data_IF_361971221809
#
_entry.id   IF_361971221809
#
_cell.length_a   1.000
_cell.length_b   1.000
_cell.length_c   1.000
_cell.angle_alpha   90.00
_cell.angle_beta   90.00
_cell.angle_gamma   90.00
#
_symmetry.space_group_name_H-M   'P 1'
#
loop_
_entity.id
_entity.type
_entity.pdbx_description
1 polymer ?
#
# COMPACT_ATOMS: atom_id res chain seq x y z
N UNK A 1 -29.13 12.67 -23.90
CA UNK A 1 -28.72 11.31 -23.35
C UNK A 1 -27.31 11.82 -22.28
N UNK A 2 -27.86 11.59 -21.64
CA UNK A 2 -26.95 11.70 -20.06
C UNK A 2 -26.46 10.99 -20.07
N UNK A 3 -25.39 10.47 -20.54
CA UNK A 3 -24.33 9.31 -19.56
C UNK A 3 -23.94 9.50 -18.50
N UNK A 4 -24.58 8.96 -17.52
CA UNK A 4 -23.63 8.93 -16.48
C UNK A 4 -22.75 8.36 -16.00
N UNK A 5 -21.90 9.37 -15.45
CA UNK A 5 -20.10 9.46 -15.36
C UNK A 5 -20.43 8.01 -13.71
N UNK A 6 -20.23 6.79 -14.15
CA UNK A 6 -19.69 5.75 -13.35
C UNK A 6 -18.64 5.84 -12.74
N UNK A 7 -19.09 6.71 -11.49
CA UNK A 7 -17.95 7.19 -10.40
C UNK A 7 -17.88 5.88 -9.86
N UNK A 8 -17.13 4.60 -9.56
CA UNK A 8 -16.61 3.32 -9.14
C UNK A 8 -16.51 4.32 -7.47
N UNK A 9 -17.15 3.25 -6.37
CA UNK A 9 -17.49 3.16 -5.07
C UNK A 9 -15.65 3.15 -4.83
N UNK A 10 -15.08 4.25 -3.86
CA UNK A 10 -14.08 4.25 -2.60
C UNK A 10 -13.67 3.11 -1.92
N UNK A 11 -12.53 2.28 -2.54
CA UNK A 11 -12.28 1.26 -1.40
C UNK A 11 -11.29 1.79 -0.30
N UNK A 12 -11.44 1.67 0.84
CA UNK A 12 -10.74 2.34 2.38
C UNK A 12 -9.73 0.62 2.06
N UNK A 13 -8.35 1.29 2.74
CA UNK A 13 -7.30 0.57 3.45
C UNK A 13 -6.50 1.01 4.37
N UNK A 14 -6.77 0.68 5.49
CA UNK A 14 -5.45 1.29 6.39
C UNK A 14 -3.98 0.55 6.44
N UNK A 15 -3.04 1.40 6.55
CA UNK A 15 -2.00 0.43 6.48
C UNK A 15 -1.11 0.60 7.71
N UNK A 16 -0.77 -0.39 8.45
CA UNK A 16 -0.14 -0.10 9.91
C UNK A 16 1.66 -0.86 9.54
N UNK A 17 2.49 -0.25 9.39
CA UNK A 17 3.46 -1.11 9.30
C UNK A 17 4.03 -2.07 10.43
N UNK A 18 4.11 -3.36 10.27
CA UNK A 18 4.58 -3.84 10.94
C UNK A 18 6.11 -3.68 10.64
N UNK A 19 6.79 -2.68 11.45
CA UNK A 19 8.52 -3.03 11.43
C UNK A 19 8.66 -4.32 11.93
N UNK A 20 9.60 -5.10 11.66
CA UNK A 20 10.35 -6.20 12.48
C UNK A 20 11.28 -5.80 13.74
N UNK A 21 10.73 -5.84 14.61
CA UNK A 21 11.13 -5.11 16.17
C UNK A 21 13.11 -5.04 16.11
N UNK A 22 13.07 -6.22 15.40
CA UNK A 22 15.17 -5.91 15.66
C UNK A 22 15.28 -5.31 14.47
N UNK A 23 14.75 -4.91 13.50
CA UNK A 23 15.52 -3.39 12.67
C UNK A 23 15.00 -2.25 12.84
N UNK A 24 13.99 -2.21 13.93
CA UNK A 24 13.70 -0.71 14.90
C UNK A 24 14.88 -0.87 15.98
N UNK A 25 15.17 -2.37 16.52
CA UNK A 25 15.85 -2.35 17.87
C UNK A 25 17.32 -2.12 17.11
N UNK A 26 17.63 -2.27 16.23
CA UNK A 26 19.07 -2.34 15.43
C UNK A 26 19.50 -1.14 15.42
N UNK A 27 18.24 -0.16 14.87
CA UNK A 27 18.80 1.44 14.85
C UNK A 27 18.59 1.97 15.77
N UNK A 28 17.35 1.81 16.92
CA UNK A 28 17.50 2.50 17.93
C UNK A 28 18.97 2.56 18.83
N UNK A 29 18.87 0.84 18.82
CA UNK A 29 20.12 0.48 19.64
C UNK A 29 21.33 1.36 19.45
N UNK A 30 21.91 1.21 17.97
CA UNK A 30 23.14 1.56 17.27
C UNK A 30 23.03 3.45 17.45
N UNK A 31 21.56 3.98 17.41
CA UNK A 31 21.38 5.58 18.35
C UNK A 31 21.96 5.93 19.51
N UNK A 32 21.28 5.01 20.31
CA UNK A 32 21.56 5.08 21.36
C UNK A 32 23.17 4.70 22.47
N UNK A 33 23.75 4.35 21.63
CA UNK A 33 25.28 3.96 21.89
C UNK A 33 25.98 5.26 21.46
N UNK A 34 25.63 5.83 20.68
CA UNK A 34 26.47 6.75 20.18
C UNK A 34 26.13 8.13 20.83
N UNK A 35 24.86 8.47 21.81
CA UNK A 35 24.41 8.92 22.37
C UNK A 35 24.30 9.77 23.72
N UNK A 36 25.04 8.53 24.52
CA UNK A 36 25.17 8.13 25.94
C UNK A 36 23.98 8.83 26.53
N UNK A 37 22.69 8.46 26.44
CA UNK A 37 21.68 8.15 27.34
C UNK A 37 20.85 6.79 27.86
N UNK A 38 20.66 6.79 28.73
CA UNK A 38 19.75 5.63 28.97
C UNK A 38 18.39 6.17 29.23
N UNK A 39 17.82 5.65 28.18
CA UNK A 39 16.29 5.23 27.92
C UNK A 39 15.59 3.97 28.53
N UNK A 40 14.55 4.33 30.09
CA UNK A 40 14.53 2.17 29.79
C UNK A 40 12.88 2.16 29.05
N UNK A 41 14.01 1.31 28.28
CA UNK A 41 12.88 0.57 27.00
C UNK A 41 11.22 -0.13 27.25
N UNK A 42 10.23 0.84 27.95
CA UNK A 42 9.21 0.39 27.87
C UNK A 42 8.55 0.23 26.80
N UNK A 43 8.61 -0.33 25.75
CA UNK A 43 7.95 -0.77 24.53
C UNK A 43 6.47 -1.72 25.09
N UNK A 44 5.82 -0.92 25.49
CA UNK A 44 4.66 -1.59 25.58
C UNK A 44 4.03 -2.15 24.06
N UNK A 45 4.17 -3.51 23.14
CA UNK A 45 3.70 -3.94 22.26
C UNK A 45 2.26 -3.56 22.36
N UNK A 46 1.90 -2.83 21.77
CA UNK A 46 0.29 -2.71 21.60
C UNK A 46 -0.23 -4.21 20.64
N UNK A 47 -0.69 -5.33 21.08
CA UNK A 47 -1.17 -6.17 20.27
C UNK A 47 -1.51 -6.03 18.63
N UNK A 48 -0.86 -6.60 17.73
CA UNK A 48 -1.59 -5.83 16.39
C UNK A 48 -2.40 -6.35 16.37
N UNK A 49 -3.25 -6.95 16.96
CA UNK A 49 -4.84 -7.30 16.97
C UNK A 49 -5.69 -5.64 17.38
N UNK A 50 -4.92 -5.02 18.23
CA UNK A 50 -5.66 -3.67 18.73
C UNK A 50 -6.03 -3.17 17.21
N UNK A 51 -4.65 -2.44 16.73
CA UNK A 51 -4.61 -2.29 15.44
C UNK A 51 -5.51 -2.45 14.13
N UNK A 52 -6.17 -3.60 14.38
CA UNK A 52 -6.98 -4.41 13.67
C UNK A 52 -8.24 -3.95 13.66
N UNK A 53 -8.55 -4.14 15.01
CA UNK A 53 -9.96 -3.90 15.90
C UNK A 53 -10.02 -2.13 15.54
N UNK A 54 -9.10 -1.22 15.72
CA UNK A 54 -9.25 0.23 15.55
C UNK A 54 -9.53 0.33 14.04
N UNK A 55 -8.80 -0.43 13.12
CA UNK A 55 -8.69 -0.26 11.74
C UNK A 55 -10.48 -0.70 11.35
N UNK A 56 -11.20 -1.64 11.80
CA UNK A 56 -12.34 -2.11 11.47
C UNK A 56 -13.73 -1.83 12.10
N UNK A 57 -12.97 -0.87 12.83
CA UNK A 57 -14.09 0.24 13.75
C UNK A 57 -14.04 1.37 13.59
N UNK A 58 -12.47 2.11 12.76
CA UNK A 58 -12.96 3.19 11.96
C UNK A 58 -13.43 2.90 9.95
N UNK A 59 -14.10 1.70 10.19
CA UNK A 59 -14.45 1.52 8.93
C UNK A 59 -13.88 1.11 7.82
N UNK A 60 -12.55 0.60 7.87
CA UNK A 60 -11.56 0.31 6.78
C UNK A 60 -11.93 -0.81 6.33
N UNK A 61 -11.90 -1.66 5.03
CA UNK A 61 -12.70 -2.43 4.38
C UNK A 61 -11.15 -3.39 4.49
N UNK A 62 -10.06 -3.11 4.30
CA UNK A 62 -8.56 -3.71 4.29
C UNK A 62 -7.92 -3.27 5.05
N UNK A 63 -7.24 -4.16 5.75
CA UNK A 63 -5.81 -4.25 6.33
C UNK A 63 -4.64 -4.37 5.49
N UNK A 64 -4.13 -3.19 5.85
CA UNK A 64 -2.47 -3.25 5.23
C UNK A 64 -1.34 -3.95 5.99
N UNK A 65 -0.29 -4.35 5.65
CA UNK A 65 0.66 -4.92 7.13
C UNK A 65 1.86 -5.13 5.97
N UNK A 66 2.92 -4.36 6.31
CA UNK A 66 4.28 -4.83 5.48
C UNK A 66 5.21 -4.97 6.81
N UNK A 67 6.42 -5.46 6.03
CA UNK A 67 7.75 -5.77 6.51
C UNK A 67 8.82 -4.92 5.70
N UNK A 68 9.61 -4.54 6.24
CA UNK A 68 10.86 -3.95 5.95
C UNK A 68 12.00 -5.00 5.33
N UNK A 69 11.60 -6.10 5.05
CA UNK A 69 12.54 -7.37 4.74
C UNK A 69 13.01 -7.19 3.17
N UNK A 70 14.53 -7.48 3.13
CA UNK A 70 15.50 -7.51 2.11
C UNK A 70 14.96 -8.27 1.07
N UNK A 71 13.98 -9.52 1.49
CA UNK A 71 13.55 -10.93 1.45
C UNK A 71 13.16 -11.55 2.14
N UNK A 72 12.32 -12.88 2.11
CA UNK A 72 11.58 -13.49 2.85
C UNK A 72 12.62 -15.19 2.99
N UNK A 73 13.68 -14.81 2.04
CA UNK A 73 14.53 -16.20 2.46
C UNK A 73 15.38 -16.15 3.54
N UNK A 74 15.34 -17.18 4.59
CA UNK A 74 16.03 -17.16 6.04
C UNK A 74 15.32 -16.66 7.07
N UNK A 75 14.08 -16.46 7.10
CA UNK A 75 13.25 -15.75 7.94
C UNK A 75 11.97 -16.59 8.27
N UNK A 76 12.09 -17.82 8.34
CA UNK A 76 10.79 -18.71 8.32
C UNK A 76 10.03 -18.62 9.70
N UNK A 77 10.50 -18.26 10.78
CA UNK A 77 9.75 -17.90 12.42
C UNK A 77 8.85 -16.37 11.67
N UNK A 78 9.49 -15.71 11.00
CA UNK A 78 8.89 -14.70 10.94
C UNK A 78 8.04 -14.76 9.86
N UNK A 79 7.60 -15.36 8.71
CA UNK A 79 6.84 -15.75 7.68
C UNK A 79 5.85 -16.66 8.06
N UNK A 80 5.78 -17.46 9.12
CA UNK A 80 4.40 -18.26 9.77
C UNK A 80 3.94 -17.55 11.15
N UNK A 81 4.19 -16.13 11.34
CA UNK A 81 3.67 -15.49 12.20
C UNK A 81 3.12 -14.78 11.05
N UNK A 82 3.29 -14.01 10.07
CA UNK A 82 2.19 -13.03 8.97
C UNK A 82 1.12 -13.75 8.51
N UNK A 83 1.52 -15.30 7.66
CA UNK A 83 0.14 -16.39 8.13
C UNK A 83 -0.78 -16.27 8.80
N UNK A 84 -0.13 -16.45 10.06
CA UNK A 84 -1.32 -16.63 11.34
C UNK A 84 -1.79 -15.20 11.50
N UNK A 85 -1.19 -13.85 11.23
CA UNK A 85 -2.04 -13.15 10.82
C UNK A 85 -2.88 -12.24 10.26
N UNK A 86 -2.41 -13.24 9.09
CA UNK A 86 -3.45 -13.10 8.06
C UNK A 86 -4.72 -13.77 8.12
N UNK A 87 -4.97 -14.92 8.39
CA UNK A 87 -5.52 -15.81 9.38
C UNK A 87 -6.64 -15.01 10.01
N UNK A 88 -6.31 -14.65 10.91
CA UNK A 88 -6.65 -13.49 12.31
C UNK A 88 -7.57 -12.78 11.55
N UNK A 89 -6.87 -11.60 10.74
CA UNK A 89 -7.52 -10.45 10.12
C UNK A 89 -8.47 -10.91 9.16
N UNK A 90 -8.49 -12.14 8.60
CA UNK A 90 -9.74 -13.01 7.36
C UNK A 90 -10.83 -13.25 8.32
N UNK A 91 -10.46 -13.72 9.77
CA UNK A 91 -11.59 -14.35 10.97
C UNK A 91 -12.19 -12.87 11.39
N UNK A 92 -11.67 -11.69 11.06
CA UNK A 92 -12.41 -10.67 11.67
C UNK A 92 -13.27 -10.14 10.59
N UNK A 93 -13.40 -10.43 8.96
CA UNK A 93 -13.99 -10.06 7.86
C UNK A 93 -13.56 -8.88 7.39
N UNK A 94 -12.07 -8.49 7.27
CA UNK A 94 -11.50 -7.72 6.71
C UNK A 94 -10.98 -8.72 5.56
N UNK A 95 -10.22 -7.31 4.00
CA UNK A 95 -9.75 -8.10 3.40
C UNK A 95 -7.91 -7.84 4.17
N UNK A 96 -7.10 -8.30 3.26
CA UNK A 96 -5.82 -8.37 3.86
C UNK A 96 -4.88 -8.10 2.50
N UNK A 97 -3.93 -6.83 2.96
CA UNK A 97 -2.84 -6.49 1.83
C UNK A 97 -1.66 -6.96 2.35
N UNK A 98 -0.80 -7.78 1.83
CA UNK A 98 0.90 -8.03 2.93
C UNK A 98 1.95 -6.90 1.77
N UNK A 99 2.96 -6.10 2.10
CA UNK A 99 4.35 -5.66 1.54
C UNK A 99 5.38 -6.41 2.25
N UNK A 100 5.75 -7.40 1.74
CA UNK A 100 7.11 -7.86 2.82
C UNK A 100 8.43 -8.46 1.70
N UNK A 101 8.45 -7.39 0.66
CA UNK A 101 9.56 -7.52 -0.19
C UNK A 101 9.56 -8.51 -1.37
N UNK A 102 10.56 -9.07 -1.82
CA UNK A 102 10.32 -10.06 -3.01
C UNK A 102 9.94 -11.39 -2.51
N UNK A 103 9.03 -12.17 -3.20
CA UNK A 103 8.19 -13.38 -2.94
C UNK A 103 8.79 -14.58 -4.11
N UNK A 104 9.41 -15.50 -3.18
CA UNK A 104 9.18 -16.92 -4.27
C UNK A 104 7.71 -17.47 -4.33
N UNK A 105 6.98 -18.64 -5.46
CA UNK A 105 6.07 -18.81 -6.13
C UNK A 105 5.23 -19.87 -4.87
N UNK A 106 6.38 -20.12 -4.15
CA UNK A 106 5.96 -21.30 -2.78
C UNK A 106 5.44 -20.48 -1.53
N UNK A 107 6.29 -18.84 -1.55
CA UNK A 107 5.86 -18.18 -0.35
C UNK A 107 4.00 -17.57 -0.77
N UNK A 108 4.56 -17.06 -2.20
CA UNK A 108 2.70 -16.42 -2.64
C UNK A 108 1.86 -17.28 -2.41
N UNK A 109 1.62 -18.78 -2.77
CA UNK A 109 1.06 -20.10 -2.76
C UNK A 109 0.27 -20.03 -0.96
N UNK A 110 1.70 -20.30 -0.54
CA UNK A 110 1.36 -19.95 1.14
C UNK A 110 0.24 -19.32 1.75
N UNK A 111 0.74 -17.63 1.35
CA UNK A 111 0.06 -17.03 1.17
C UNK A 111 -1.35 -16.58 1.14
N UNK A 112 -1.53 -17.04 -0.40
CA UNK A 112 -3.06 -17.56 -0.59
C UNK A 112 -3.97 -18.21 0.26
N UNK A 113 -3.21 -19.21 0.59
CA UNK A 113 -4.09 -20.57 0.94
C UNK A 113 -3.97 -20.18 2.90
N UNK A 114 -3.25 -19.08 3.52
CA UNK A 114 -3.78 -18.21 4.43
C UNK A 114 -4.80 -17.56 4.74
N UNK A 115 -5.39 -17.04 3.13
CA UNK A 115 -6.61 -16.26 3.02
C UNK A 115 -6.05 -14.90 2.18
N UNK A 116 -4.82 -14.45 1.84
CA UNK A 116 -4.43 -13.15 1.40
C UNK A 116 -4.91 -12.96 0.43
N UNK A 117 -5.75 -11.92 -0.06
CA UNK A 117 -6.52 -11.19 -0.69
C UNK A 117 -5.59 -10.17 -1.30
N UNK A 118 -4.94 -9.43 -1.32
CA UNK A 118 -3.86 -8.46 -2.03
C UNK A 118 -2.17 -8.52 -1.97
N UNK A 119 -1.24 -8.05 -2.46
CA UNK A 119 -0.46 -8.03 -2.21
C UNK A 119 0.46 -7.07 -2.93
N UNK A 120 1.03 -5.64 -2.01
CA UNK A 120 1.64 -4.78 -2.78
C UNK A 120 3.09 -4.91 -3.03
N UNK A 121 3.37 -4.90 -4.26
CA UNK A 121 4.53 -4.33 -4.92
C UNK A 121 4.80 -3.61 -5.89
N UNK A 122 5.28 -2.21 -5.00
CA UNK A 122 5.25 -1.08 -6.79
C UNK A 122 6.54 -1.71 -7.29
N UNK A 123 6.45 -1.25 -8.68
CA UNK A 123 7.04 -0.76 -9.23
C UNK A 123 8.13 0.62 -9.03
N UNK A 124 8.06 1.56 -8.46
CA UNK A 124 8.10 2.66 -7.75
C UNK A 124 8.30 3.58 -9.46
N UNK A 125 8.75 3.56 -10.19
CA UNK A 125 9.30 4.36 -11.43
C UNK A 125 9.51 3.65 -12.89
N UNK A 126 9.23 4.03 -13.71
CA UNK A 126 10.32 3.70 -14.72
C UNK A 126 11.41 2.62 -15.02
N UNK A 127 10.85 1.64 -15.85
CA UNK A 127 12.36 0.86 -15.99
C UNK A 127 13.90 1.72 -16.51
N UNK A 128 13.94 2.49 -17.11
CA UNK A 128 14.64 3.49 -17.34
C UNK A 128 15.16 4.04 -16.20
N UNK A 129 14.51 4.31 -15.42
CA UNK A 129 15.19 5.65 -14.17
C UNK A 129 14.83 4.41 -13.05
N UNK A 130 14.85 3.40 -12.94
CA UNK A 130 14.44 2.32 -11.57
C UNK A 130 15.80 2.46 -11.59
N UNK A 131 17.05 2.07 -11.93
CA UNK A 131 18.34 1.98 -11.49
C UNK A 131 19.08 2.84 -10.94
N UNK A 132 18.58 4.35 -10.69
CA UNK A 132 18.88 5.45 -10.32
C UNK A 132 18.66 5.83 -9.23
N UNK A 133 17.70 5.27 -9.10
CA UNK A 133 16.73 5.18 -7.49
C UNK A 133 16.98 3.92 -6.79
N UNK A 134 17.12 2.89 -6.79
CA UNK A 134 17.31 1.64 -6.79
C UNK A 134 18.30 0.64 -6.94
N UNK A 135 19.20 0.50 -6.12
CA UNK A 135 20.45 -0.03 -6.62
C UNK A 135 20.57 -1.66 -6.07
N UNK A 136 19.68 -1.79 -4.91
CA UNK A 136 19.74 -3.09 -4.40
C UNK A 136 19.06 -4.55 -5.00
N UNK A 137 17.98 -3.98 -6.32
CA UNK A 137 17.44 -4.95 -6.38
C UNK A 137 16.83 -4.38 -7.74
N UNK A 138 16.89 -5.66 -9.36
CA UNK A 138 16.68 -5.05 -10.23
C UNK A 138 14.89 -4.61 -10.70
N UNK A 139 14.51 -4.17 -11.92
CA UNK A 139 13.25 -4.16 -12.50
C UNK A 139 12.31 -5.62 -12.57
N UNK A 140 13.12 -6.14 -13.26
CA UNK A 140 12.76 -7.86 -13.63
C UNK A 140 12.75 -8.98 -12.08
N UNK A 141 13.51 -8.38 -11.12
CA UNK A 141 12.79 -9.18 -10.33
C UNK A 141 11.98 -8.89 -9.54
N UNK A 142 11.11 -7.11 -9.49
CA UNK A 142 10.12 -6.92 -9.33
C UNK A 142 8.85 -7.12 -10.07
N UNK A 143 9.04 -7.41 -11.33
CA UNK A 143 8.25 -8.01 -12.05
C UNK A 143 7.67 -9.54 -11.71
N UNK A 144 9.15 -10.25 -11.58
CA UNK A 144 8.91 -11.78 -11.47
C UNK A 144 8.18 -11.87 -10.20
N UNK A 145 8.00 -10.78 -9.02
CA UNK A 145 7.51 -11.23 -7.65
C UNK A 145 5.94 -10.58 -7.75
N UNK A 146 5.52 -9.73 -9.14
CA UNK A 146 3.96 -9.49 -9.71
C UNK A 146 3.62 -10.59 -10.19
N UNK A 147 4.38 -11.41 -10.80
CA UNK A 147 3.98 -12.50 -11.67
C UNK A 147 3.43 -13.69 -10.53
N UNK A 148 4.53 -14.34 -9.59
CA UNK A 148 4.17 -15.35 -8.55
C UNK A 148 3.19 -15.14 -7.64
N UNK A 149 2.74 -13.76 -7.20
CA UNK A 149 1.70 -13.02 -6.85
C UNK A 149 0.81 -13.10 -7.99
N UNK A 150 0.54 -13.18 -9.08
CA UNK A 150 -0.71 -13.18 -9.69
C UNK A 150 -0.74 -14.73 -10.26
N UNK A 151 0.20 -15.63 -10.53
CA UNK A 151 0.21 -17.24 -10.21
C UNK A 151 -0.78 -17.74 -9.27
N UNK A 152 -0.15 -17.00 -8.01
CA UNK A 152 -0.91 -17.91 -6.56
C UNK A 152 -2.50 -17.60 -6.88
N UNK A 153 -3.19 -16.44 -7.80
CA UNK A 153 -4.36 -15.99 -7.61
C UNK A 153 -5.31 -14.87 -6.34
N UNK A 154 -3.69 -14.47 -6.28
CA UNK A 154 -3.56 -13.12 -5.01
C UNK A 154 -4.01 -11.76 -6.43
N UNK A 155 -4.42 -10.60 -5.33
CA UNK A 155 -4.98 -9.52 -5.86
C UNK A 155 -3.62 -8.59 -6.40
N UNK A 156 -3.19 -7.93 -7.10
CA UNK A 156 -1.82 -7.06 -7.49
C UNK A 156 -1.85 -5.68 -7.12
N UNK A 157 -1.31 -5.00 -6.37
CA UNK A 157 -1.22 -3.88 -5.61
C UNK A 157 0.12 -3.63 -6.66
N UNK A 158 0.27 -2.46 -7.34
CA UNK A 158 1.07 -1.93 -8.19
C UNK A 158 0.89 -0.37 -8.56
N UNK A 159 2.26 0.45 -7.94
CA UNK A 159 2.04 1.28 -8.61
C UNK A 159 3.23 2.27 -8.98
N UNK A 160 3.42 3.44 -8.03
CA UNK A 160 4.78 3.88 -7.78
C UNK A 160 4.97 5.32 -7.36
N UNK A 161 6.02 5.93 -7.14
CA UNK A 161 5.93 7.33 -6.59
C UNK A 161 6.34 8.10 -7.46
N UNK A 162 5.76 9.58 -7.81
CA UNK A 162 6.30 10.68 -8.81
C UNK A 162 6.62 11.76 -7.56
N UNK A 163 7.75 12.57 -8.08
CA UNK A 163 9.09 13.33 -7.67
C UNK A 163 10.23 12.87 -7.06
N UNK A 164 10.81 11.78 -7.32
CA UNK A 164 11.92 11.09 -7.77
C UNK A 164 13.19 12.08 -7.79
N UNK A 165 12.46 12.85 -9.07
CA UNK A 165 13.80 13.82 -9.90
C UNK A 165 13.64 12.87 -11.48
N UNK A 166 12.57 12.12 -11.74
CA UNK A 166 12.17 11.49 -12.92
C UNK A 166 11.59 12.28 -13.56
N UNK A 167 12.06 12.47 -15.31
CA UNK A 167 10.67 13.10 -16.38
C UNK A 167 9.62 12.58 -15.99
N UNK A 168 8.68 13.56 -17.13
CA UNK A 168 7.44 13.02 -17.67
C UNK A 168 6.89 11.40 -18.39
N UNK A 169 8.37 11.35 -19.36
CA UNK A 169 8.60 10.34 -20.11
C UNK A 169 8.83 8.97 -18.73
N UNK A 170 9.49 8.97 -17.51
CA UNK A 170 9.28 8.05 -16.93
C UNK A 170 7.91 7.84 -16.28
N UNK A 171 7.31 8.54 -16.16
CA UNK A 171 5.73 8.35 -15.38
C UNK A 171 5.23 7.67 -16.70
N UNK A 172 4.75 7.96 -18.04
CA UNK A 172 4.59 7.47 -18.76
C UNK A 172 4.85 5.97 -19.10
N UNK A 173 6.26 5.95 -18.69
CA UNK A 173 6.55 4.29 -18.50
C UNK A 173 6.62 3.75 -17.82
N UNK A 174 6.33 4.44 -16.91
CA UNK A 174 5.35 3.52 -15.62
C UNK A 174 4.38 2.76 -15.74
N UNK A 175 3.54 4.21 -15.94
CA UNK A 175 2.06 3.30 -16.50
C UNK A 175 1.80 2.84 -17.39
N UNK A 176 2.50 2.75 -18.71
CA UNK A 176 2.65 1.96 -19.84
C UNK A 176 3.04 0.33 -19.13
N UNK A 177 3.98 0.41 -18.34
CA UNK A 177 4.41 -0.62 -17.89
C UNK A 177 3.15 -1.98 -17.08
N UNK A 178 2.59 -0.97 -16.41
CA UNK A 178 1.51 -1.55 -15.47
C UNK A 178 0.24 -1.59 -16.37
N UNK A 179 0.02 -1.27 -17.43
CA UNK A 179 -1.02 -1.14 -18.32
C UNK A 179 -1.01 -2.35 -19.52
N UNK A 180 0.64 -2.46 -19.70
CA UNK A 180 0.68 -4.08 -20.53
C UNK A 180 1.05 -4.98 -19.95
N UNK A 181 0.53 -4.92 -18.59
CA UNK A 181 1.29 -6.26 -18.08
C UNK A 181 -0.09 -7.37 -18.47
N UNK A 182 -0.15 -8.69 -18.66
CA UNK A 182 -0.78 -9.76 -19.20
C UNK A 182 -2.02 -9.51 -18.57
N UNK A 183 -2.38 -8.94 -17.10
CA UNK A 183 -3.92 -8.60 -16.58
C UNK A 183 -3.22 -7.43 -15.78
N UNK A 184 -4.32 -6.18 -15.73
CA UNK A 184 -4.08 -5.00 -15.30
C UNK A 184 -3.88 -5.48 -13.43
N UNK A 185 -3.10 -4.64 -12.74
CA UNK A 185 -3.02 -4.57 -11.38
C UNK A 185 -4.08 -4.16 -10.91
N UNK A 186 -5.11 -4.72 -9.86
CA UNK A 186 -6.23 -4.75 -8.92
C UNK A 186 -6.52 -3.37 -8.70
N UNK A 187 -4.86 -2.92 -8.40
CA UNK A 187 -4.88 -1.60 -7.13
C UNK A 187 -3.65 -0.85 -7.75
N UNK A 188 -3.78 0.57 -8.14
CA UNK A 188 -2.44 1.14 -8.63
C UNK A 188 -2.43 2.72 -7.62
N UNK A 189 -1.82 2.42 -6.69
CA UNK A 189 -0.98 3.43 -5.35
C UNK A 189 -0.02 4.58 -6.21
N UNK A 190 -0.52 5.84 -6.37
CA UNK A 190 0.30 7.23 -6.74
C UNK A 190 0.58 7.73 -5.47
N UNK A 191 1.83 7.60 -4.95
CA UNK A 191 2.47 8.15 -4.23
C UNK A 191 2.82 9.66 -4.60
N UNK A 192 3.08 10.92 -3.82
CA UNK A 192 3.72 11.67 -4.02
C UNK A 192 4.94 11.36 -3.33
N UNK A 193 6.16 12.24 -3.25
CA UNK A 193 7.28 11.52 -2.58
C UNK A 193 7.26 12.68 -1.32
N UNK A 194 7.85 12.55 -0.29
CA UNK A 194 7.71 13.58 0.79
C UNK A 194 9.24 13.22 0.91
N UNK A 195 10.00 14.24 0.40
CA UNK A 195 11.30 14.55 0.94
C UNK A 195 11.66 14.66 2.22
N UNK A 196 12.68 13.78 2.94
CA UNK A 196 12.93 13.75 4.38
C UNK A 196 14.92 14.00 4.45
N UNK A 197 14.78 15.03 5.30
CA UNK A 197 16.04 15.25 5.53
C UNK A 197 16.96 14.37 6.03
N UNK A 198 18.24 14.35 5.45
CA UNK A 198 18.99 13.29 5.89
C UNK A 198 18.97 12.24 4.90
N UNK A 199 18.01 12.27 3.60
CA UNK A 199 17.99 11.32 2.87
C UNK A 199 18.37 11.51 1.47
N UNK A 200 18.99 10.88 0.40
CA UNK A 200 19.14 11.31 -0.88
C UNK A 200 18.48 12.15 -1.53
N UNK A 201 17.09 11.98 -1.39
CA UNK A 201 16.14 12.55 -2.13
C UNK A 201 15.65 14.63 -1.09
N UNK A 202 17.04 14.63 -0.05
CA UNK A 202 15.97 15.82 0.58
C UNK A 202 16.04 17.12 -0.27
N UNK A 203 16.60 17.15 -1.23
CA UNK A 203 16.54 18.25 -2.07
C UNK A 203 15.34 18.25 -3.05
N UNK A 204 14.90 16.98 -3.44
CA UNK A 204 13.34 17.41 -4.57
C UNK A 204 12.38 18.25 -4.15
N UNK A 205 12.11 18.35 -5.21
CA UNK A 205 10.64 19.71 -4.98
C UNK A 205 9.44 19.05 -4.74
N UNK A 206 8.51 19.79 -3.58
CA UNK A 206 7.50 19.21 -3.61
C UNK A 206 6.92 18.99 -5.10
N UNK A 207 6.01 17.77 -5.11
CA UNK A 207 4.96 17.44 -5.99
C UNK A 207 3.94 18.38 -6.10
N UNK A 208 3.47 18.85 -7.06
CA UNK A 208 2.55 20.10 -7.36
C UNK A 208 0.99 19.18 -7.79
N UNK A 209 -0.16 19.52 -7.55
CA UNK A 209 -1.20 18.40 -7.01
C UNK A 209 -1.25 18.29 -9.02
N UNK A 210 -0.96 19.49 -9.88
CA UNK A 210 -1.45 19.10 -11.16
C UNK A 210 -1.26 17.93 -11.64
N UNK A 211 0.57 17.92 -11.21
CA UNK A 211 0.81 16.24 -11.48
C UNK A 211 0.37 15.10 -10.61
N UNK A 212 0.14 14.69 -9.38
CA UNK A 212 -0.76 13.87 -9.71
C UNK A 212 -1.65 13.87 -10.08
N UNK A 213 -2.99 15.07 -10.52
CA UNK A 213 -4.08 15.03 -10.81
C UNK A 213 -3.99 13.88 -12.39
N UNK A 214 -3.15 15.23 -13.59
CA UNK A 214 -2.56 13.91 -14.51
C UNK A 214 -2.45 12.55 -14.56
N UNK A 215 -1.61 12.23 -13.35
CA UNK A 215 -0.80 10.87 -12.79
C UNK A 215 -2.10 9.71 -12.80
N UNK A 216 -2.87 10.25 -12.17
CA UNK A 216 -4.30 9.63 -11.18
C UNK A 216 -5.02 9.57 -12.72
N UNK A 217 -5.69 10.37 -13.67
CA UNK A 217 -6.22 10.56 -14.29
C UNK A 217 -5.78 9.65 -15.26
N UNK A 218 -5.05 9.49 -15.85
CA UNK A 218 -3.83 8.84 -17.02
C UNK A 218 -3.96 7.74 -16.43
N UNK A 219 -3.63 6.80 -15.60
CA UNK A 219 -3.68 5.81 -14.69
C UNK A 219 -5.21 5.34 -15.25
N UNK A 220 -6.14 6.36 -14.39
CA UNK A 220 -7.35 5.73 -14.53
C UNK A 220 -8.24 5.32 -15.98
N UNK A 221 -7.50 6.14 -17.24
CA UNK A 221 -7.63 6.10 -18.40
C UNK A 221 -7.61 4.49 -18.82
N UNK A 222 -6.00 4.43 -18.75
CA UNK A 222 -5.13 3.42 -19.30
C UNK A 222 -5.28 1.60 -18.43
N UNK A 223 -5.91 1.82 -17.58
CA UNK A 223 -6.34 0.60 -16.03
C UNK A 223 -7.87 1.07 -15.96
N UNK A 224 -9.15 1.07 -16.58
CA UNK A 224 -10.15 1.74 -16.29
C UNK A 224 -10.75 0.64 -14.91
N UNK A 225 -10.57 -0.45 -14.66
CA UNK A 225 -10.97 -1.08 -13.48
C UNK A 225 -10.26 -1.41 -12.08
N UNK A 226 -8.97 -0.85 -12.32
CA UNK A 226 -8.10 -0.79 -11.36
C UNK A 226 -8.75 0.28 -10.36
N UNK A 227 -8.15 -0.27 -8.65
CA UNK A 227 -8.85 0.67 -7.89
C UNK A 227 -7.09 1.75 -7.90
N UNK A 228 -7.58 2.73 -8.14
CA UNK A 228 -6.52 4.02 -8.47
C UNK A 228 -6.63 4.90 -6.92
N UNK A 229 -5.49 4.61 -6.73
CA UNK A 229 -5.35 5.36 -5.16
C UNK A 229 -4.31 6.02 -4.60
N UNK A 230 -4.92 7.60 -4.37
CA UNK A 230 -4.85 8.56 -3.96
C UNK A 230 -3.51 8.50 -2.32
N UNK A 231 -2.67 8.13 -2.78
CA UNK A 231 -1.60 7.14 -1.42
C UNK A 231 -0.74 8.10 -0.74
N UNK A 232 0.70 7.43 -0.34
CA UNK A 232 1.29 8.10 0.11
C UNK A 232 1.48 9.70 -0.18
N UNK A 233 1.92 10.85 0.39
CA UNK A 233 2.29 12.46 0.41
C UNK A 233 0.85 13.09 0.11
N UNK A 234 -0.40 12.54 0.12
CA UNK A 234 -1.62 13.02 0.00
C UNK A 234 -1.78 14.12 1.41
N UNK A 235 -1.21 14.03 2.63
CA UNK A 235 -1.10 14.59 3.57
C UNK A 235 -0.86 16.77 2.98
N UNK A 236 -0.03 16.43 2.33
CA UNK A 236 0.15 17.75 1.67
C UNK A 236 -0.53 18.96 0.98
N UNK A 237 -1.67 17.78 0.60
CA UNK A 237 -2.55 18.44 -0.41
C UNK A 237 -3.50 18.71 0.22
N UNK A 238 -4.48 19.93 0.54
CA UNK A 238 -5.69 20.70 0.94
C UNK A 238 -6.76 19.55 0.30
N UNK A 239 -7.66 19.71 1.00
CA UNK A 239 -8.88 19.03 0.75
C UNK A 239 -9.62 19.38 -0.53
N UNK A 240 -9.39 20.33 -1.21
CA UNK A 240 -9.89 20.66 -2.16
C UNK A 240 -9.01 20.25 -3.68
N UNK A 241 -7.77 19.77 -3.39
CA UNK A 241 -6.94 18.90 -3.93
C UNK A 241 -6.89 17.76 -3.96
N UNK A 242 -7.12 16.75 -3.08
CA UNK A 242 -7.59 15.93 -3.03
C UNK A 242 -8.68 15.54 -3.37
N UNK A 243 -9.82 16.39 -3.66
CA UNK A 243 -10.79 16.10 -4.31
C UNK A 243 -10.97 16.51 -5.73
N UNK A 244 -10.19 17.33 -6.54
CA UNK A 244 -9.35 17.08 -7.78
C UNK A 244 -8.82 15.57 -8.14
N UNK A 245 -8.11 14.89 -7.46
CA UNK A 245 -7.76 13.76 -7.15
C UNK A 245 -8.88 12.81 -7.51
N UNK A 246 -10.04 12.65 -6.50
CA UNK A 246 -10.95 11.62 -6.65
C UNK A 246 -11.68 12.24 -8.21
N UNK A 247 -12.25 13.48 -8.41
CA UNK A 247 -12.39 13.78 -9.71
C UNK A 247 -12.33 13.23 -10.95
N UNK A 248 -10.92 13.22 -10.47
CA UNK A 248 -9.52 12.63 -11.63
C UNK A 248 -9.46 11.69 -12.26
N UNK A 249 -10.14 10.22 -11.18
CA UNK A 249 -9.95 9.23 -11.31
C UNK A 249 -9.73 8.15 -9.86
N UNK A 250 -9.39 8.91 -8.98
CA UNK A 250 -9.02 7.86 -7.60
C UNK A 250 -10.29 7.60 -7.03
N UNK A 251 -10.21 6.53 -6.32
CA UNK A 251 -11.22 5.85 -5.94
C UNK A 251 -10.85 5.30 -5.11
N UNK A 252 -9.80 5.23 -4.47
CA UNK A 252 -9.43 4.06 -2.88
C UNK A 252 -8.41 5.66 -2.53
N UNK A 253 -8.24 5.05 -1.05
CA UNK A 253 -6.91 5.97 -0.27
C UNK A 253 -6.41 4.81 0.83
N UNK A 254 -5.52 5.19 1.07
CA UNK A 254 -5.03 4.62 2.52
C UNK A 254 -5.65 5.57 3.64
N UNK A 255 -6.03 5.14 4.70
CA UNK A 255 -6.40 5.54 6.22
C UNK A 255 -5.62 5.24 7.34
N UNK A 256 -5.44 6.04 7.94
CA UNK A 256 -5.03 5.57 9.32
C UNK A 256 -3.77 6.72 9.47
N UNK A 257 -3.11 7.06 10.70
CA UNK A 257 -1.93 7.94 11.15
C UNK A 257 -1.03 8.41 10.71
N UNK A 258 -0.81 6.75 10.06
CA UNK A 258 1.12 6.52 9.12
C UNK A 258 0.54 5.82 8.28
N UNK A 259 1.38 5.95 7.58
CA UNK A 259 1.58 5.19 6.22
C UNK A 259 3.01 4.66 6.45
N UNK A 260 3.49 3.38 7.16
CA UNK A 260 4.69 2.87 7.39
C UNK A 260 5.19 4.03 8.33
N UNK A 261 6.37 4.82 7.55
CA UNK A 261 7.23 5.85 8.43
C UNK A 261 6.60 7.51 7.69
N UNK A 262 5.75 7.54 7.06
CA UNK A 262 5.23 8.97 6.67
C UNK A 262 3.95 9.11 7.09
N UNK A 263 3.51 10.39 7.49
CA UNK A 263 2.34 10.56 8.14
C UNK A 263 1.07 10.68 6.92
N UNK A 264 -0.02 10.42 7.71
CA UNK A 264 -1.32 10.40 6.67
C UNK A 264 -2.40 11.20 7.58
N UNK A 265 -3.56 11.79 6.86
CA UNK A 265 -4.50 12.16 6.83
C UNK A 265 -5.02 11.38 8.54
N UNK A 266 -5.75 12.11 9.47
CA UNK A 266 -6.69 11.28 9.97
C UNK A 266 -7.92 10.63 9.65
N UNK A 267 -8.64 9.82 10.43
CA UNK A 267 -9.70 9.17 10.34
C UNK A 267 -10.71 9.77 9.79
N UNK A 268 -10.94 11.15 10.38
CA UNK A 268 -11.75 12.18 10.80
C UNK A 268 -11.89 12.98 9.68
N UNK A 269 -10.72 13.62 9.10
CA UNK A 269 -10.56 13.91 8.32
C UNK A 269 -10.94 13.95 6.74
N UNK A 270 -10.97 12.31 6.57
CA UNK A 270 -10.91 11.46 5.29
C UNK A 270 -12.30 11.83 5.72
N UNK A 271 -13.77 10.90 6.40
CA UNK A 271 -14.65 11.28 6.93
C UNK A 271 -15.09 12.39 6.25
N UNK A 272 -14.91 13.69 7.12
CA UNK A 272 -15.43 14.56 6.63
C UNK A 272 -15.14 14.92 5.05
N UNK A 273 -13.91 14.85 4.63
CA UNK A 273 -13.72 14.82 3.30
C UNK A 273 -14.84 14.05 2.17
N UNK A 274 -15.33 12.43 2.48
CA UNK A 274 -15.84 11.67 2.18
C UNK A 274 -17.45 12.08 1.93
N UNK A 275 -18.08 12.83 3.24
CA UNK A 275 -18.79 13.50 3.53
C UNK A 275 -19.23 14.42 2.42
N UNK A 276 -18.46 15.51 2.54
CA UNK A 276 -18.12 16.32 1.50
C UNK A 276 -18.53 16.26 0.28
N UNK A 277 -17.35 15.24 -0.09
CA UNK A 277 -18.14 14.99 -1.23
C UNK A 277 -18.97 13.68 -2.20
N UNK A 278 -19.68 13.39 -1.23
CA UNK A 278 -21.24 12.01 -1.32
C UNK A 278 -20.63 11.09 -1.89
N UNK A 279 -19.07 10.45 -1.10
CA UNK A 279 -18.66 9.14 -1.40
C UNK A 279 -18.75 8.57 -0.38
N UNK A 280 -19.58 6.79 -0.47
CA UNK A 280 -19.49 5.86 0.19
C UNK A 280 -18.52 4.75 0.52
N UNK A 281 -18.06 4.54 1.39
CA UNK A 281 -16.99 3.40 1.51
C UNK A 281 -17.59 1.57 0.90
N UNK A 282 -17.08 1.45 0.55
CA UNK A 282 -17.47 0.23 -0.32
C UNK A 282 -16.83 -0.80 0.80
N UNK A 283 -18.03 -2.17 0.86
CA UNK A 283 -17.76 -3.09 1.78
C UNK A 283 -16.41 -3.56 1.58
N UNK A 284 -15.58 -4.50 2.32
CA UNK A 284 -14.67 -5.91 1.84
C UNK A 284 -15.84 -6.82 0.62
N UNK A 285 -14.75 -7.25 -0.25
CA UNK A 285 -15.02 -8.16 -0.90
C UNK A 285 -14.57 -9.35 -0.95
N UNK A 286 -14.92 -10.26 -0.58
CA UNK A 286 -14.19 -12.02 -0.87
C UNK A 286 -14.55 -12.51 -1.94
N UNK A 287 -13.78 -13.58 -2.59
CA UNK A 287 -14.68 -14.25 -3.86
C UNK A 287 -15.33 -15.68 -2.69
N UNK A 288 -16.18 -16.20 -3.52
CA UNK A 288 -16.82 -17.39 -3.30
C UNK A 288 -16.55 -18.41 -2.45
N UNK A 289 -15.48 -19.15 -2.71
CA UNK A 289 -14.78 -19.37 -2.14
C UNK A 289 -13.59 -19.56 -0.44
N UNK A 290 -14.17 -18.11 -0.34
CA UNK A 290 -13.33 -17.65 0.73
C UNK A 290 -14.76 -17.11 1.95
N UNK A 291 -15.73 -17.33 1.53
CA UNK A 291 -16.90 -17.20 2.72
C UNK A 291 -16.88 -18.98 3.45
N UNK A 292 -16.50 -19.65 3.11
CA UNK A 292 -16.36 -21.27 3.23
C UNK A 292 -15.79 -21.19 4.85
N UNK A 293 -14.35 -20.09 4.04
CA UNK A 293 -13.48 -19.95 5.64
C UNK A 293 -14.04 -18.99 6.45
N UNK A 294 -15.47 -17.87 6.80
CA UNK A 294 -15.74 -17.71 7.73
C UNK A 294 -16.52 -18.17 8.48
N UNK A 295 -17.52 -19.47 7.52
CA UNK A 295 -18.66 -20.13 8.48
C UNK A 295 -18.08 -21.15 9.09
N UNK A 296 -16.49 -21.57 9.38
CA UNK A 296 -16.31 -22.86 10.27
C UNK A 296 -16.07 -22.23 11.66
N UNK A 297 -15.59 -20.97 12.11
CA UNK A 297 -15.93 -20.82 13.36
C UNK A 297 -17.02 -20.72 14.26
N UNK A 298 -18.33 -20.93 13.66
CA UNK A 298 -19.61 -20.12 14.38
C UNK A 298 -20.35 -21.57 15.37
N UNK A 299 -19.43 -22.05 15.20
CA UNK A 299 -20.50 -23.39 15.87
C UNK A 299 -19.51 -24.17 17.54
#
# INVERSE_FOLDING_TARGET
MQRGLLLLPPVFAIRHGLESSEAHEQRLCTRSRQEGSHYPINCSYSSPRKHILQAKEAGSTRFCMGAAWRDTVGRKTNFSQIVEYIKEIRGMGMEVCCTLGMLEKQQAMALKEAGLTAYNHNLDTSRSYYPKIISTRSYDERLQTLEHVRDAGISVCSGGIIGLGEAEEDRVGLLHTLATLPTHPESVPINALLAVKGTPLEDQKPVEIWEMVRMIGTARIVMPKAMVRLSAGRVRFSVAEQALCFLAGANSIFTGDKLLTTPNNDFDADQEMFKLLGLIPKPPKFDEDDDKLCQVEAL
#
